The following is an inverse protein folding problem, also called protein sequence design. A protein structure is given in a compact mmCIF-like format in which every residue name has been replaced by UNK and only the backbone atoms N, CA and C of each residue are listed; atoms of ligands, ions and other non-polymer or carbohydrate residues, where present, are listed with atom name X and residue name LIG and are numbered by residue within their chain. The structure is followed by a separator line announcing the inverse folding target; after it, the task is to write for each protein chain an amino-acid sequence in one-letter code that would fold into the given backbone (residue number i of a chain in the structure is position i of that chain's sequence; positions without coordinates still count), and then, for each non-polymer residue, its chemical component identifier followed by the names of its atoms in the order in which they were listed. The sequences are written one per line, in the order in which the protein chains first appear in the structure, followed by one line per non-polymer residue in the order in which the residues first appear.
data_IF_413548957366
#
_entry.id   IF_413548957366
#
_cell.length_a   1.000
_cell.length_b   1.000
_cell.length_c   1.000
_cell.angle_alpha   90.00
_cell.angle_beta   90.00
_cell.angle_gamma   90.00
#
_symmetry.space_group_name_H-M   'P 1'
#
loop_
_entity.id
_entity.type
_entity.pdbx_description
1 polymer ?
#
# COMPACT_ATOMS: atom_id res chain seq x y z
N UNK A 1 -0.58 -33.37 18.57
CA UNK A 1 -0.31 -31.44 18.89
C UNK A 1 -0.93 -30.84 17.56
N UNK A 2 -2.04 -30.07 17.93
CA UNK A 2 -2.64 -29.69 16.26
C UNK A 2 -2.02 -29.20 15.32
N UNK A 3 -2.15 -29.84 14.30
CA UNK A 3 -1.57 -29.26 12.68
C UNK A 3 -2.78 -28.38 12.48
N UNK A 4 -2.55 -27.09 12.99
CA UNK A 4 -2.86 -25.62 11.97
C UNK A 4 -2.80 -25.66 10.78
N UNK A 5 -4.04 -25.84 9.75
CA UNK A 5 -4.24 -25.49 8.37
C UNK A 5 -3.67 -24.23 8.34
N UNK A 6 -2.41 -23.66 7.22
CA UNK A 6 -2.01 -22.77 7.10
C UNK A 6 -3.18 -22.20 6.04
N UNK A 7 -4.46 -21.72 6.47
CA UNK A 7 -5.05 -20.65 5.13
C UNK A 7 -4.42 -19.56 4.90
N UNK A 8 -3.83 -19.79 3.41
CA UNK A 8 -3.48 -18.65 2.17
C UNK A 8 -4.32 -18.08 2.40
N UNK A 9 -4.85 -17.01 3.23
CA UNK A 9 -5.76 -15.60 2.87
C UNK A 9 -4.95 -14.85 1.86
N UNK A 10 -5.21 -15.08 0.31
CA UNK A 10 -5.20 -14.42 -0.70
C UNK A 10 -5.45 -13.27 -0.51
N UNK A 11 -5.03 -12.06 0.45
CA UNK A 11 -5.77 -11.02 0.54
C UNK A 11 -5.13 -10.12 -1.06
N UNK A 12 -6.73 -10.67 -1.64
CA UNK A 12 -7.04 -9.84 -3.24
C UNK A 12 -7.01 -7.90 -2.70
N UNK A 13 -5.69 -7.98 -2.34
CA UNK A 13 -5.30 -6.52 -1.97
C UNK A 13 -5.82 -5.53 -3.59
N UNK A 14 -7.24 -4.98 -3.39
CA UNK A 14 -7.98 -4.36 -4.36
C UNK A 14 -7.17 -3.52 -4.15
N UNK A 15 -6.28 -3.18 -5.61
CA UNK A 15 -6.16 -1.89 -5.52
C UNK A 15 -6.55 -0.85 -5.66
N UNK A 16 -7.02 0.45 -4.82
CA UNK A 16 -7.54 1.08 -4.80
C UNK A 16 -6.52 2.61 -5.54
N UNK A 17 -6.45 2.62 -6.93
CA UNK A 17 -5.43 3.25 -7.68
C UNK A 17 -6.84 4.35 -8.03
N UNK A 18 -6.78 5.64 -7.83
CA UNK A 18 -7.86 6.27 -8.80
C UNK A 18 -6.98 7.19 -9.92
N UNK A 19 -7.50 7.30 -10.80
CA UNK A 19 -7.03 8.29 -11.95
C UNK A 19 -8.18 9.32 -12.20
N UNK A 20 -7.71 10.06 -12.75
CA UNK A 20 -8.32 11.50 -13.48
C UNK A 20 -9.07 11.55 -14.53
N UNK A 21 -9.93 11.20 -15.28
CA UNK A 21 -10.10 11.73 -16.70
C UNK A 21 -10.70 12.75 -17.09
N UNK A 22 -9.84 13.74 -17.68
CA UNK A 22 -9.90 14.84 -18.01
C UNK A 22 -10.24 15.66 -19.80
N UNK A 23 -11.19 16.10 -19.22
CA UNK A 23 -11.60 16.84 -20.38
C UNK A 23 -12.07 17.72 -20.74
N UNK A 24 -11.14 18.50 -21.71
CA UNK A 24 -10.95 19.90 -21.93
C UNK A 24 -12.65 20.43 -22.78
N UNK A 25 -13.70 21.62 -22.15
CA UNK A 25 -14.13 22.03 -22.93
C UNK A 25 -14.19 23.27 -23.93
N UNK A 26 -14.29 23.66 -24.91
CA UNK A 26 -14.02 24.81 -24.52
C UNK A 26 -15.06 25.96 -24.41
N UNK A 27 -15.74 26.82 -24.14
CA UNK A 27 -16.82 27.24 -23.55
C UNK A 27 -17.66 26.84 -22.23
N UNK A 28 -17.15 26.03 -21.71
CA UNK A 28 -17.53 25.69 -20.61
C UNK A 28 -16.61 26.03 -19.07
N UNK A 29 -16.81 25.58 -17.93
CA UNK A 29 -15.84 25.63 -16.56
C UNK A 29 -16.29 27.67 -15.82
N UNK A 30 -15.86 27.06 -14.84
CA UNK A 30 -15.13 28.50 -13.84
C UNK A 30 -14.15 29.46 -13.84
N UNK A 31 -14.06 30.69 -14.32
CA UNK A 31 -12.77 31.99 -14.63
C UNK A 31 -12.31 31.72 -13.29
N UNK A 32 -10.90 31.45 -12.79
CA UNK A 32 -10.17 31.91 -11.72
C UNK A 32 -9.09 32.74 -12.08
N UNK A 33 -8.28 33.28 -10.61
CA UNK A 33 -7.93 34.42 -11.04
C UNK A 33 -6.09 34.01 -10.64
N UNK A 34 -5.49 34.23 -10.96
CA UNK A 34 -3.83 33.46 -10.31
C UNK A 34 -3.35 33.59 -9.00
N UNK A 35 -4.19 33.35 -8.16
CA UNK A 35 -4.37 33.40 -6.57
C UNK A 35 -2.91 33.24 -6.29
N UNK A 36 -2.20 32.06 -6.78
CA UNK A 36 -1.00 31.75 -6.35
C UNK A 36 0.55 32.76 -6.34
N UNK A 37 -0.52 34.63 -7.14
CA UNK A 37 0.42 35.45 -6.99
C UNK A 37 0.16 36.34 -6.32
N UNK A 38 -1.12 36.32 -5.31
CA UNK A 38 -1.75 37.25 -4.55
C UNK A 38 -0.98 37.52 -3.10
N UNK A 39 -0.60 39.06 -2.46
CA UNK A 39 -0.01 39.55 -1.28
C UNK A 39 1.14 38.60 -1.54
N UNK A 40 2.13 38.79 -2.61
CA UNK A 40 3.36 38.42 -2.37
C UNK A 40 4.24 39.77 -1.35
N UNK A 41 3.80 40.80 -1.69
CA UNK A 41 4.85 41.68 -0.47
C UNK A 41 4.54 41.81 0.41
N UNK A 42 3.29 41.84 1.14
CA UNK A 42 2.67 41.54 2.85
C UNK A 42 1.97 40.19 3.18
N UNK A 43 2.37 38.85 2.73
CA UNK A 43 1.60 38.06 3.34
C UNK A 43 2.47 37.10 3.29
N UNK A 44 4.00 36.76 2.75
CA UNK A 44 4.71 35.84 3.52
C UNK A 44 5.97 35.63 3.38
N UNK A 45 6.18 35.34 4.49
CA UNK A 45 8.05 35.25 4.94
C UNK A 45 8.58 33.92 4.46
N UNK A 46 9.11 34.29 3.56
CA UNK A 46 9.99 33.40 3.18
C UNK A 46 11.64 32.71 3.89
N UNK A 47 11.50 31.28 4.13
CA UNK A 47 13.03 30.63 4.71
C UNK A 47 13.66 30.07 3.21
N UNK A 48 14.93 30.64 3.09
CA UNK A 48 15.78 29.60 2.10
C UNK A 48 16.52 28.40 3.03
N UNK A 49 16.11 27.13 2.10
CA UNK A 49 16.19 25.80 2.62
C UNK A 49 16.72 24.95 1.65
N UNK A 50 17.67 23.98 2.14
CA UNK A 50 17.50 22.94 1.30
C UNK A 50 17.29 21.70 1.58
N UNK A 51 16.15 21.36 0.49
CA UNK A 51 15.03 20.08 0.55
C UNK A 51 15.14 18.95 -0.45
N UNK A 52 14.76 18.30 -0.48
CA UNK A 52 14.41 16.21 -1.16
C UNK A 52 13.33 16.57 -1.33
N UNK A 53 13.26 17.06 -2.60
CA UNK A 53 11.90 16.32 -3.48
C UNK A 53 11.71 14.85 -3.69
N UNK A 54 10.87 13.81 -4.07
CA UNK A 54 10.89 12.75 -4.84
C UNK A 54 9.51 13.02 -5.37
N UNK A 55 9.84 12.66 -6.72
CA UNK A 55 9.19 12.49 -7.80
C UNK A 55 8.75 10.92 -7.71
N UNK A 56 7.31 10.49 -7.73
CA UNK A 56 6.77 9.49 -7.70
C UNK A 56 5.95 9.31 -8.77
N UNK A 57 6.24 8.11 -9.43
CA UNK A 57 5.44 7.32 -10.31
C UNK A 57 4.49 6.39 -10.27
N UNK A 58 3.03 6.93 -10.17
CA UNK A 58 1.91 5.53 -9.34
C UNK A 58 1.76 4.66 -10.09
N UNK A 59 2.49 4.36 -11.47
CA UNK A 59 2.40 2.99 -11.89
C UNK A 59 3.08 1.67 -11.52
N UNK A 60 4.68 2.06 -11.38
CA UNK A 60 5.89 1.57 -10.76
C UNK A 60 5.82 1.37 -9.52
N UNK A 61 5.31 2.15 -9.03
CA UNK A 61 5.34 2.30 -7.59
C UNK A 61 6.65 2.59 -7.08
N UNK A 62 7.52 3.40 -8.06
CA UNK A 62 8.75 3.88 -7.89
C UNK A 62 8.85 5.20 -7.92
N UNK A 63 10.01 5.43 -6.65
CA UNK A 63 10.38 7.21 -6.50
C UNK A 63 11.45 7.85 -6.96
N UNK A 64 11.95 8.61 -7.30
CA UNK A 64 13.03 9.45 -7.93
C UNK A 64 13.22 10.34 -6.67
N UNK A 65 14.56 10.78 -5.99
CA UNK A 65 14.82 11.59 -4.91
C UNK A 65 15.91 12.54 -5.45
N UNK A 66 15.50 13.92 -5.70
CA UNK A 66 16.44 14.78 -5.70
C UNK A 66 16.34 16.12 -4.55
N UNK A 67 17.78 16.74 -4.51
CA UNK A 67 17.94 18.07 -3.74
C UNK A 67 17.86 18.94 -4.56
N UNK A 68 17.04 20.34 -3.83
CA UNK A 68 17.68 21.57 -4.19
C UNK A 68 17.36 22.85 -3.35
N UNK A 69 17.99 23.65 -3.20
CA UNK A 69 17.45 24.30 -2.60
C UNK A 69 16.25 25.73 -3.04
N UNK A 70 15.37 25.58 -1.97
CA UNK A 70 14.26 26.80 -2.15
C UNK A 70 13.86 27.52 -0.99
N UNK A 71 12.90 28.25 -1.44
CA UNK A 71 12.38 29.10 -1.43
C UNK A 71 10.96 29.10 -0.49
N UNK A 72 10.76 28.35 1.59
CA UNK A 72 9.53 28.54 1.57
C UNK A 72 8.93 29.11 2.44
N UNK A 73 7.35 28.98 2.25
CA UNK A 73 6.55 29.52 3.06
C UNK A 73 5.71 28.98 3.85
N UNK A 74 4.88 29.70 4.49
CA UNK A 74 3.72 28.82 5.20
C UNK A 74 2.24 28.36 3.98
N UNK A 75 2.54 29.32 3.25
CA UNK A 75 1.41 28.88 2.08
C UNK A 75 2.10 28.58 0.78
N UNK A 76 3.36 28.58 0.32
CA UNK A 76 4.10 28.00 -0.69
C UNK A 76 5.44 28.04 -0.61
N UNK A 77 6.10 27.09 -1.89
CA UNK A 77 7.05 26.72 -2.01
C UNK A 77 7.58 27.11 -3.31
N UNK A 78 8.88 28.17 -3.46
CA UNK A 78 9.59 28.21 -4.92
C UNK A 78 10.99 27.29 -5.23
N UNK A 79 10.90 26.88 -6.25
CA UNK A 79 12.28 26.55 -6.57
C UNK A 79 12.92 26.94 -7.39
N UNK A 80 14.05 27.52 -7.04
CA UNK A 80 15.09 28.22 -7.54
C UNK A 80 15.43 28.20 -8.95
N UNK A 81 16.08 26.91 -9.07
CA UNK A 81 16.81 26.00 -10.36
C UNK A 81 15.20 26.08 -11.65
N UNK A 82 14.35 25.60 -10.83
CA UNK A 82 13.03 25.48 -12.23
C UNK A 82 12.18 26.09 -12.57
N UNK A 83 12.67 27.34 -11.49
CA UNK A 83 11.47 29.13 -11.21
C UNK A 83 10.56 28.44 -11.47
N UNK A 84 10.10 27.55 -10.53
CA UNK A 84 8.48 27.33 -10.59
C UNK A 84 8.06 27.23 -9.09
N UNK A 85 6.68 27.99 -8.98
CA UNK A 85 6.08 27.97 -7.56
C UNK A 85 4.95 27.18 -7.56
N UNK A 86 5.11 26.51 -6.22
CA UNK A 86 4.04 25.35 -5.68
C UNK A 86 3.24 25.86 -4.69
N UNK A 87 1.87 25.50 -4.60
CA UNK A 87 0.85 25.68 -3.05
C UNK A 87 1.13 24.04 -2.73
N UNK A 88 1.19 23.98 -1.70
CA UNK A 88 0.52 22.65 -0.94
C UNK A 88 -0.85 22.44 -1.47
N UNK A 89 -0.62 21.17 -2.33
CA UNK A 89 -2.28 20.57 -2.15
C UNK A 89 -2.05 19.35 -1.65
N UNK A 90 -3.52 18.78 -1.69
CA UNK A 90 -4.05 17.76 -1.32
C UNK A 90 -3.56 16.92 -2.28
N UNK A 91 -2.76 15.71 -2.66
CA UNK A 91 -2.58 14.60 -3.69
C UNK A 91 -3.37 13.62 -3.29
N UNK A 92 -3.41 12.48 -4.69
CA UNK A 92 -3.56 10.91 -4.24
C UNK A 92 -3.27 10.67 -3.32
N UNK A 93 -3.75 8.93 -2.70
CA UNK A 93 -3.36 8.66 -2.03
C UNK A 93 -1.52 7.95 -2.06
N UNK A 94 -1.54 8.58 -1.14
CA UNK A 94 0.29 8.96 -1.21
C UNK A 94 0.83 7.10 -1.03
N UNK A 95 1.83 6.73 -2.45
CA UNK A 95 2.47 5.69 -2.96
C UNK A 95 3.66 5.06 -1.57
N UNK A 96 3.47 3.83 -1.21
CA UNK A 96 4.48 3.70 -0.31
C UNK A 96 5.72 4.01 -0.39
N UNK A 97 6.35 3.91 -1.52
CA UNK A 97 8.04 4.63 -1.53
C UNK A 97 8.26 6.54 -0.97
N UNK A 98 6.97 6.97 -0.49
CA UNK A 98 7.25 8.22 -0.18
C UNK A 98 6.69 8.44 1.10
N UNK A 99 7.44 8.75 1.84
CA UNK A 99 7.97 8.58 3.35
C UNK A 99 6.60 9.76 4.31
N UNK A 100 6.58 9.50 5.70
CA UNK A 100 5.81 9.96 6.35
C UNK A 100 6.25 11.49 6.77
N UNK A 101 5.61 12.35 6.55
CA UNK A 101 5.83 13.76 6.43
C UNK A 101 6.24 14.61 5.33
N UNK A 102 6.15 13.95 4.18
CA UNK A 102 6.52 14.37 2.90
C UNK A 102 5.44 15.14 2.60
N UNK A 103 5.30 16.26 2.24
CA UNK A 103 4.23 17.32 1.69
C UNK A 103 3.98 17.06 -0.22
N UNK A 104 2.81 17.21 -0.63
CA UNK A 104 2.19 16.71 -1.75
C UNK A 104 2.01 18.19 -2.36
N UNK A 105 2.97 18.51 -3.34
CA UNK A 105 2.75 19.64 -4.78
C UNK A 105 2.04 19.44 -5.47
N UNK A 106 2.19 18.90 -6.70
CA UNK A 106 1.34 18.65 -8.04
C UNK A 106 2.08 17.18 -8.43
N UNK A 107 1.47 16.59 -9.59
CA UNK A 107 1.79 15.65 -10.54
C UNK A 107 2.39 14.82 -9.89
N UNK A 108 2.68 13.79 -9.01
CA UNK A 108 3.49 12.87 -7.92
C UNK A 108 4.23 13.86 -7.86
N UNK A 109 4.57 15.00 -7.88
CA UNK A 109 5.97 15.72 -6.81
C UNK A 109 5.66 16.16 -5.52
N UNK A 110 6.42 15.60 -4.60
CA UNK A 110 6.51 15.45 -3.04
C UNK A 110 7.67 16.20 -2.33
N UNK A 111 7.76 17.18 -1.59
CA UNK A 111 8.91 17.59 -0.80
C UNK A 111 8.78 17.58 0.90
N UNK A 112 10.42 16.74 0.99
CA UNK A 112 10.37 16.66 2.37
C UNK A 112 10.77 17.66 3.28
N UNK A 113 10.03 18.24 4.33
CA UNK A 113 10.78 19.29 5.00
C UNK A 113 11.70 19.00 5.92
N UNK A 114 12.40 19.93 6.02
CA UNK A 114 13.73 19.45 7.00
C UNK A 114 13.21 19.43 8.32
N UNK A 115 13.33 18.72 9.26
CA UNK A 115 13.20 18.92 10.52
C UNK A 115 13.69 19.80 11.36
N UNK A 116 14.51 20.72 11.04
CA UNK A 116 15.08 21.99 11.42
C UNK A 116 14.49 23.33 10.75
N UNK A 117 12.82 23.30 11.03
CA UNK A 117 12.21 24.39 10.66
C UNK A 117 12.50 25.21 11.49
N UNK A 118 13.26 26.29 12.16
CA UNK A 118 13.42 27.11 12.72
C UNK A 118 13.57 28.77 11.74
N UNK A 119 12.08 28.80 11.96
CA UNK A 119 11.81 30.31 10.37
C UNK A 119 12.73 31.60 11.00
N UNK A 120 13.07 31.33 12.16
CA UNK A 120 13.74 32.84 12.61
C UNK A 120 15.44 33.17 11.87
N UNK A 121 15.95 32.21 12.01
CA UNK A 121 17.13 31.79 11.68
C UNK A 121 17.64 31.89 10.10
N UNK A 122 16.57 31.68 9.19
CA UNK A 122 16.96 31.60 7.43
C UNK A 122 16.25 33.01 6.82
N UNK A 123 15.86 33.45 7.72
CA UNK A 123 14.42 34.73 6.52
C UNK A 123 15.49 35.23 5.48
N UNK A 124 14.83 34.87 4.20
CA UNK A 124 15.06 35.61 3.09
C UNK A 124 14.59 36.05 2.10
N UNK A 125 13.42 36.99 3.05
CA UNK A 125 12.22 37.35 2.33
C UNK A 125 12.65 38.52 1.08
N UNK A 126 13.42 39.32 1.12
CA UNK A 126 13.80 40.23 0.11
C UNK A 126 14.08 39.08 -1.27
N UNK A 127 14.59 38.09 -0.82
CA UNK A 127 15.18 37.62 -2.45
C UNK A 127 14.09 36.42 -2.85
N UNK A 128 13.27 35.71 -1.71
CA UNK A 128 12.29 34.92 -1.86
C UNK A 128 10.96 35.67 -2.85
N UNK A 129 10.79 36.77 -2.02
CA UNK A 129 9.53 37.44 -3.02
C UNK A 129 10.10 38.25 -4.13
N UNK A 130 11.46 38.53 -4.30
CA UNK A 130 12.03 39.00 -5.41
C UNK A 130 11.62 37.97 -6.66
N UNK A 131 11.65 36.61 -6.64
CA UNK A 131 11.66 35.38 -6.94
C UNK A 131 10.47 35.52 -7.34
N UNK A 132 9.68 35.09 -6.51
CA UNK A 132 8.09 34.85 -6.97
C UNK A 132 7.45 36.30 -7.78
N UNK A 133 7.89 37.03 -7.09
CA UNK A 133 7.43 38.30 -8.36
C UNK A 133 8.27 37.71 -9.82
N UNK A 134 9.18 37.88 -10.19
CA UNK A 134 9.51 37.24 -11.36
C UNK A 134 8.94 35.58 -11.98
N UNK A 135 8.21 35.01 -11.00
CA UNK A 135 7.85 33.76 -11.52
C UNK A 135 6.70 34.47 -11.70
N UNK A 136 5.80 35.22 -11.21
CA UNK A 136 4.15 35.20 -11.42
C UNK A 136 4.56 36.65 -12.56
N UNK A 137 5.38 37.32 -13.07
CA UNK A 137 5.47 37.69 -14.32
C UNK A 137 5.55 37.12 -15.88
N UNK A 138 5.99 35.65 -15.39
CA UNK A 138 6.24 35.03 -16.27
C UNK A 138 5.16 34.10 -16.38
N UNK A 139 4.57 33.67 -15.63
CA UNK A 139 3.00 33.37 -15.38
C UNK A 139 2.15 34.18 -15.93
N UNK A 140 1.97 35.39 -15.92
CA UNK A 140 0.79 36.07 -16.29
C UNK A 140 1.39 36.58 -17.88
N UNK A 141 2.26 36.48 -18.12
CA UNK A 141 3.02 36.18 -19.98
C UNK A 141 2.57 35.14 -20.50
N UNK A 142 2.67 33.47 -19.89
CA UNK A 142 1.89 32.28 -20.33
C UNK A 142 0.43 32.45 -20.50
N UNK A 143 0.21 32.86 -19.68
CA UNK A 143 -1.42 33.33 -19.60
C UNK A 143 -2.31 34.30 -20.80
N UNK A 144 -1.16 35.77 -21.05
CA UNK A 144 -1.49 36.62 -21.78
C UNK A 144 -0.50 36.22 -23.45
N UNK A 145 0.20 35.21 -23.60
CA UNK A 145 0.58 34.53 -24.98
C UNK A 145 -0.82 34.56 -25.62
N UNK A 146 -0.27 34.93 -27.28
CA UNK A 146 -1.34 34.89 -28.32
C UNK A 146 -1.27 33.30 -28.67
N UNK A 147 -0.09 33.06 -28.50
CA UNK A 147 -0.05 31.25 -29.25
C UNK A 147 -0.56 29.93 -28.52
N UNK A 148 -1.32 29.48 -29.45
CA UNK A 148 -2.24 28.26 -29.15
C UNK A 148 -0.95 26.90 -28.27
N UNK A 149 -1.50 26.30 -26.95
CA UNK A 149 -0.26 25.88 -26.52
C UNK A 149 -1.03 24.62 -26.11
N UNK A 150 0.21 23.32 -26.53
CA UNK A 150 -0.27 22.04 -25.99
C UNK A 150 -1.25 22.07 -25.01
N UNK A 151 -2.61 21.12 -24.96
CA UNK A 151 -3.26 20.84 -23.82
C UNK A 151 -3.17 20.62 -22.76
N UNK A 152 -2.04 19.53 -22.98
CA UNK A 152 -1.10 19.10 -21.79
C UNK A 152 -0.46 20.07 -20.67
N UNK A 153 0.17 20.85 -21.69
CA UNK A 153 1.31 22.26 -20.91
C UNK A 153 0.01 23.04 -20.66
N UNK A 154 -0.74 23.10 -20.99
CA UNK A 154 -2.24 24.33 -20.29
C UNK A 154 -2.62 23.68 -19.33
N UNK A 155 -2.95 22.45 -19.07
CA UNK A 155 -3.23 21.48 -17.87
C UNK A 155 -2.30 21.39 -17.33
N UNK A 156 -1.05 21.20 -17.55
CA UNK A 156 0.07 20.73 -15.98
C UNK A 156 0.26 22.75 -15.51
N UNK A 157 0.20 23.55 -16.54
CA UNK A 157 0.57 24.94 -15.65
C UNK A 157 -1.01 25.12 -15.34
N UNK A 158 -1.94 24.71 -14.95
CA UNK A 158 -3.08 25.45 -14.22
C UNK A 158 -2.85 24.62 -13.11
N UNK A 159 -2.95 23.38 -13.14
CA UNK A 159 -3.03 22.40 -11.76
C UNK A 159 -1.88 23.29 -11.27
N UNK A 160 -0.74 23.20 -11.32
CA UNK A 160 0.76 23.88 -10.86
C UNK A 160 0.08 25.55 -9.91
N UNK A 161 -0.66 26.14 -10.65
CA UNK A 161 -0.99 27.55 -10.06
C UNK A 161 -2.10 27.04 -9.11
N UNK A 162 -3.29 26.24 -9.51
CA UNK A 162 -4.14 25.77 -8.03
C UNK A 162 -3.60 24.79 -7.25
N UNK A 163 -2.97 23.57 -7.11
CA UNK A 163 -2.51 22.99 -6.61
C UNK A 163 -3.13 21.81 -6.56
N UNK A 164 -3.74 21.06 -6.94
CA UNK A 164 -4.74 20.18 -7.16
C UNK A 164 -4.45 19.46 -8.93
N UNK A 165 -4.53 18.07 -8.84
CA UNK A 165 -4.54 17.07 -10.03
C UNK A 165 -5.91 16.66 -10.59
N UNK A 166 -7.16 17.08 -9.61
CA UNK A 166 -8.50 17.04 -10.00
C UNK A 166 -8.96 18.25 -10.88
N UNK A 167 -8.19 18.33 -11.11
CA UNK A 167 -8.32 19.81 -12.63
C UNK A 167 -7.72 19.59 -13.77
N UNK A 168 -8.73 20.23 -14.35
CA UNK A 168 -8.38 20.67 -15.61
C UNK A 168 -8.49 21.62 -16.48
N UNK A 169 -8.38 22.85 -17.15
CA UNK A 169 -8.65 23.97 -17.99
C UNK A 169 -8.24 24.33 -19.54
N UNK A 170 -8.39 25.20 -19.38
CA UNK A 170 -7.85 26.58 -20.61
C UNK A 170 -7.33 27.76 -20.45
N UNK A 171 -6.77 28.33 -21.67
CA UNK A 171 -6.47 29.55 -21.41
C UNK A 171 -7.33 30.40 -22.87
N UNK A 172 -7.96 30.85 -22.24
CA UNK A 172 -8.73 31.67 -24.15
C UNK A 172 -8.95 33.45 -23.28
N UNK A 173 -8.02 34.29 -23.82
CA UNK A 173 -8.27 35.79 -24.00
C UNK A 173 -7.19 36.64 -22.54
N UNK A 174 -6.72 36.18 -22.36
CA UNK A 174 -5.62 36.36 -21.15
C UNK A 174 -6.43 36.02 -20.02
N UNK A 175 -7.92 35.07 -19.54
CA UNK A 175 -8.22 34.64 -18.65
C UNK A 175 -8.26 32.87 -18.74
N UNK A 176 -8.13 32.24 -17.32
CA UNK A 176 -7.98 30.98 -17.04
C UNK A 176 -9.10 30.67 -16.77
N UNK A 177 -10.11 29.45 -17.23
CA UNK A 177 -11.16 28.73 -16.53
C UNK A 177 -10.92 26.99 -16.41
N UNK A 178 -11.20 26.93 -15.38
CA UNK A 178 -10.81 25.60 -14.68
C UNK A 178 -12.05 24.58 -14.91
N UNK A 179 -12.32 23.14 -14.77
CA UNK A 179 -12.84 22.46 -14.92
C UNK A 179 -12.69 21.02 -13.94
N UNK A 180 -13.44 20.38 -13.25
CA UNK A 180 -13.33 19.41 -12.51
C UNK A 180 -13.31 18.47 -13.18
N UNK A 181 -11.66 17.29 -13.31
CA UNK A 181 -11.61 15.87 -13.53
C UNK A 181 -12.90 14.87 -13.39
N UNK A 182 -12.66 13.44 -13.68
CA UNK A 182 -13.96 13.03 -13.49
C UNK A 182 -12.59 11.94 -12.54
N UNK A 183 -13.06 11.36 -11.19
CA UNK A 183 -12.26 11.02 -10.75
C UNK A 183 -12.82 9.13 -10.93
N UNK A 184 -11.36 8.18 -11.81
CA UNK A 184 -11.79 6.85 -12.35
C UNK A 184 -10.94 6.12 -11.67
N UNK A 185 -12.00 5.08 -11.29
CA UNK A 185 -11.09 3.35 -10.62
C UNK A 185 -10.54 2.49 -11.93
N UNK A 186 -9.55 2.35 -11.64
CA UNK A 186 -8.75 1.14 -12.64
C UNK A 186 -9.13 -0.06 -12.14
N UNK A 187 -9.79 -0.95 -12.92
CA UNK A 187 -10.08 -2.41 -13.50
C UNK A 187 -8.54 -2.92 -12.87
N UNK A 188 -8.01 -2.83 -13.47
CA UNK A 188 -6.58 -3.13 -13.82
C UNK A 188 -5.52 -2.23 -14.25
N UNK A 189 -4.18 -2.96 -13.96
CA UNK A 189 -2.92 -2.18 -15.07
C UNK A 189 -2.38 -3.00 -15.56
N UNK A 190 -1.99 -2.56 -17.27
CA UNK A 190 -1.21 -3.73 -17.63
C UNK A 190 0.34 -3.69 -17.50
N UNK A 191 1.14 -4.29 -16.96
CA UNK A 191 2.51 -3.75 -16.43
C UNK A 191 3.05 -4.21 -17.64
N UNK A 192 2.82 -4.50 -18.87
CA UNK A 192 3.20 -5.36 -20.33
C UNK A 192 2.73 -3.71 -21.02
N UNK A 193 4.08 -2.89 -21.48
CA UNK A 193 3.92 -1.82 -22.50
C UNK A 193 3.16 -2.58 -24.08
N UNK A 194 3.19 -3.73 -24.18
CA UNK A 194 2.93 -4.56 -25.72
C UNK A 194 1.70 -5.02 -25.17
N UNK A 195 0.67 -4.94 -25.96
CA UNK A 195 -0.53 -5.55 -26.66
C UNK A 195 -0.45 -5.68 -27.97
N UNK A 196 -0.75 -6.79 -28.55
CA UNK A 196 -1.22 -7.20 -29.36
C UNK A 196 0.04 -7.26 -30.61
N UNK A 197 1.43 -7.27 -30.08
CA UNK A 197 2.53 -6.86 -30.73
C UNK A 197 2.95 -5.07 -30.79
N UNK A 198 2.13 -4.23 -30.75
CA UNK A 198 2.04 -2.63 -30.69
C UNK A 198 2.61 -2.14 -29.00
N UNK A 199 4.04 -1.43 -29.49
CA UNK A 199 4.52 -1.21 -27.67
C UNK A 199 4.11 0.23 -27.84
N UNK A 200 3.60 0.59 -26.56
CA UNK A 200 3.13 2.03 -26.37
C UNK A 200 4.36 2.64 -25.71
N UNK A 201 4.31 3.82 -25.32
CA UNK A 201 5.23 4.79 -24.43
C UNK A 201 4.58 4.90 -23.26
N UNK A 202 3.34 4.87 -22.91
CA UNK A 202 2.39 4.94 -22.02
C UNK A 202 2.15 3.30 -21.47
N UNK A 203 1.47 3.41 -19.94
CA UNK A 203 1.06 2.19 -19.82
C UNK A 203 -0.66 2.07 -19.85
N UNK A 204 -0.86 0.87 -20.57
CA UNK A 204 -2.18 0.45 -20.46
C UNK A 204 -2.88 0.43 -19.24
N UNK A 205 -4.14 0.97 -19.46
CA UNK A 205 -5.36 0.59 -18.03
C UNK A 205 -6.13 0.32 -18.35
N UNK A 206 -7.28 -0.66 -17.81
CA UNK A 206 -8.41 -1.03 -18.25
C UNK A 206 -9.50 -0.19 -16.75
N UNK A 207 -10.17 0.35 -17.70
CA UNK A 207 -11.05 0.87 -16.74
C UNK A 207 -12.46 0.12 -16.77
N UNK A 208 -13.85 0.05 -16.09
CA UNK A 208 -14.81 -0.34 -16.21
C UNK A 208 -14.91 -1.80 -16.65
N UNK A 209 -14.09 -2.54 -16.93
CA UNK A 209 -13.47 -3.83 -17.31
C UNK A 209 -13.34 -4.15 -18.52
N UNK A 210 -13.37 -2.96 -19.27
CA UNK A 210 -12.90 -3.52 -20.70
C UNK A 210 -12.57 -2.50 -21.40
N UNK A 211 -12.68 -1.01 -21.15
CA UNK A 211 -12.24 -0.21 -21.74
C UNK A 211 -10.66 0.09 -21.59
N UNK A 212 -10.02 0.47 -22.45
CA UNK A 212 -8.20 0.67 -22.64
C UNK A 212 -8.00 1.96 -22.55
N UNK A 213 -7.89 2.43 -21.53
CA UNK A 213 -6.93 3.63 -21.66
C UNK A 213 -5.36 3.50 -21.49
N UNK A 214 -4.88 5.16 -20.94
CA UNK A 214 -3.40 4.91 -21.08
C UNK A 214 -2.82 5.98 -20.28
N UNK A 215 -1.77 5.74 -19.45
CA UNK A 215 -1.64 6.70 -18.49
C UNK A 215 0.30 6.76 -18.34
N UNK A 216 0.57 8.05 -18.64
CA UNK A 216 2.28 8.00 -18.76
C UNK A 216 3.05 8.32 -16.75
N UNK A 217 1.98 8.36 -15.89
CA UNK A 217 2.78 8.83 -14.71
C UNK A 217 1.54 8.05 -13.24
N UNK A 218 0.60 7.75 -13.81
CA UNK A 218 -0.27 6.84 -12.85
C UNK A 218 -1.41 7.98 -11.99
N UNK A 219 -2.27 9.25 -13.20
CA UNK A 219 -2.09 10.37 -12.39
C UNK A 219 -3.69 10.55 -13.47
N UNK A 220 -3.07 10.81 -14.88
CA UNK A 220 -4.34 11.04 -15.67
C UNK A 220 -4.74 9.64 -16.27
N UNK A 221 -5.63 9.63 -17.28
CA UNK A 221 -6.53 8.84 -17.94
C UNK A 221 -6.01 9.68 -19.58
N UNK A 222 -5.47 8.93 -20.50
CA UNK A 222 -5.55 9.56 -21.75
C UNK A 222 -6.12 8.10 -22.47
N UNK A 223 -6.85 8.89 -23.52
CA UNK A 223 -7.84 7.83 -24.87
C UNK A 223 -6.81 6.94 -25.78
N UNK A 224 -5.83 8.21 -25.78
CA UNK A 224 -4.92 7.83 -27.34
C UNK A 224 -3.42 7.76 -26.61
N UNK A 225 -2.65 6.89 -26.57
CA UNK A 225 -1.10 6.59 -26.70
C UNK A 225 -0.48 6.66 -28.16
N UNK A 226 1.40 6.78 -27.30
CA UNK A 226 2.41 6.89 -28.57
C UNK A 226 2.62 5.63 -28.48
N UNK A 227 2.42 4.95 -30.14
CA UNK A 227 3.20 3.90 -30.75
C UNK A 227 4.60 4.41 -30.39
N UNK A 228 5.32 3.35 -29.85
CA UNK A 228 7.27 3.15 -30.08
C UNK A 228 7.25 1.99 -30.92
N UNK A 229 8.75 1.92 -31.31
CA UNK A 229 9.72 0.47 -32.03
C UNK A 229 9.67 -0.20 -30.51
N UNK A 230 9.14 -1.73 -30.56
CA UNK A 230 9.09 -2.62 -29.16
C UNK A 230 10.85 -2.74 -29.02
N UNK A 231 11.56 -2.82 -30.00
CA UNK A 231 13.15 -3.13 -29.86
C UNK A 231 13.35 -1.47 -28.69
N UNK A 232 13.14 -0.21 -28.50
CA UNK A 232 13.41 0.61 -27.75
C UNK A 232 12.99 -0.13 -26.22
N UNK A 233 11.90 -1.04 -26.24
CA UNK A 233 11.23 -0.71 -24.79
C UNK A 233 11.83 -2.37 -24.32
N UNK A 234 12.07 -3.22 -24.87
CA UNK A 234 13.25 -3.97 -24.67
C UNK A 234 14.54 -4.02 -23.66
N UNK A 235 15.21 -3.12 -24.71
CA UNK A 235 16.55 -2.68 -24.06
C UNK A 235 16.77 -2.06 -23.17
N UNK A 236 15.16 -1.22 -22.47
CA UNK A 236 15.22 -0.46 -21.06
C UNK A 236 14.96 -1.45 -20.14
N UNK A 237 14.30 -2.83 -20.63
CA UNK A 237 14.08 -3.54 -19.72
C UNK A 237 14.88 -4.69 -19.15
N UNK A 238 16.08 -4.99 -19.93
CA UNK A 238 17.11 -5.96 -20.01
C UNK A 238 18.23 -5.39 -18.84
N UNK A 239 18.27 -4.32 -18.80
CA UNK A 239 19.09 -2.97 -17.25
C UNK A 239 18.30 -3.29 -16.23
N UNK A 240 17.06 -3.13 -16.15
CA UNK A 240 16.30 -4.21 -14.44
C UNK A 240 16.42 -5.58 -14.78
N UNK A 241 16.34 -5.85 -15.37
CA UNK A 241 16.45 -8.02 -15.32
C UNK A 241 17.65 -8.26 -14.27
N UNK A 242 18.59 -7.52 -15.23
CA UNK A 242 19.80 -7.82 -14.43
C UNK A 242 19.98 -7.76 -12.85
N UNK A 243 18.96 -6.43 -12.26
CA UNK A 243 18.96 -6.51 -10.80
C UNK A 243 18.01 -7.57 -10.31
N UNK A 244 16.86 -7.48 -10.93
CA UNK A 244 15.45 -9.03 -10.39
C UNK A 244 16.68 -10.40 -10.16
N UNK A 245 17.47 -10.70 -11.35
CA UNK A 245 18.23 -11.37 -11.48
C UNK A 245 18.75 -11.94 -9.90
N UNK A 246 19.56 -11.03 -9.62
CA UNK A 246 19.85 -10.46 -8.36
C UNK A 246 19.23 -10.63 -7.05
N UNK A 247 18.15 -10.21 -7.12
CA UNK A 247 17.26 -10.71 -6.08
C UNK A 247 16.59 -11.59 -6.23
N UNK A 248 16.37 -12.77 -7.02
CA UNK A 248 15.53 -13.60 -7.29
C UNK A 248 16.56 -15.26 -6.52
N UNK A 249 18.22 -14.65 -7.07
CA UNK A 249 19.18 -15.61 -6.86
C UNK A 249 18.97 -15.15 -4.99
N UNK A 250 19.00 -14.03 -4.17
CA UNK A 250 18.78 -13.81 -3.03
C UNK A 250 17.83 -14.56 -2.06
N UNK A 251 16.52 -14.42 -3.10
CA UNK A 251 15.61 -15.07 -2.12
C UNK A 251 14.92 -16.35 -2.53
N UNK A 252 15.89 -17.19 -3.52
CA UNK A 252 16.30 -18.85 -3.58
C UNK A 252 17.19 -19.28 -2.63
N UNK A 253 18.12 -18.25 -2.40
CA UNK A 253 19.43 -18.74 -0.87
C UNK A 253 18.23 -18.35 0.32
N UNK A 254 17.71 -17.36 0.56
CA UNK A 254 17.08 -17.28 1.90
C UNK A 254 16.11 -18.22 1.93
N UNK A 255 15.23 -18.73 1.05
CA UNK A 255 14.22 -19.99 1.40
C UNK A 255 15.17 -21.19 1.27
N UNK A 256 16.37 -21.50 0.79
CA UNK A 256 16.81 -22.98 0.86
C UNK A 256 17.84 -22.80 2.03
N UNK A 257 17.95 -22.00 3.02
CA UNK A 257 18.71 -21.63 4.48
C UNK A 257 17.36 -21.76 5.38
N UNK A 258 15.95 -21.60 4.78
CA UNK A 258 14.92 -21.62 5.79
C UNK A 258 14.38 -23.41 6.11
N UNK A 259 14.47 -24.40 4.52
CA UNK A 259 14.33 -24.84 3.96
C UNK A 259 15.32 -25.92 4.75
N UNK A 260 16.65 -25.91 5.24
CA UNK A 260 18.17 -26.42 5.34
C UNK A 260 17.26 -26.62 6.95
N UNK A 261 16.99 -25.14 8.28
CA UNK A 261 16.52 -24.62 9.21
C UNK A 261 15.91 -25.66 9.81
N UNK A 262 14.68 -26.37 8.97
CA UNK A 262 13.69 -27.17 9.07
C UNK A 262 14.17 -28.39 9.26
N UNK A 263 14.60 -28.77 8.46
CA UNK A 263 15.10 -30.21 7.84
C UNK A 263 16.15 -30.62 9.54
N UNK A 264 17.15 -29.65 9.52
CA UNK A 264 18.00 -29.65 10.77
C UNK A 264 17.24 -29.70 12.50
N UNK A 265 15.89 -28.97 12.58
CA UNK A 265 15.25 -29.15 13.71
C UNK A 265 14.86 -30.34 13.42
N UNK A 266 13.84 -31.13 11.88
CA UNK A 266 13.38 -32.07 12.01
C UNK A 266 14.30 -33.12 12.47
N UNK A 267 15.68 -33.51 12.31
CA UNK A 267 16.93 -34.58 12.63
C UNK A 267 16.73 -34.42 14.43
N UNK A 268 16.81 -32.80 14.68
CA UNK A 268 17.71 -32.52 16.31
C UNK A 268 16.39 -33.21 16.86
N UNK A 269 14.84 -33.05 16.57
CA UNK A 269 13.70 -33.26 16.97
C UNK A 269 13.76 -35.03 17.56
N UNK A 270 13.94 -35.49 16.29
CA UNK A 270 14.00 -37.09 15.91
C UNK A 270 15.50 -37.78 16.75
N UNK A 271 16.41 -37.30 16.68
CA UNK A 271 17.45 -37.66 17.78
C UNK A 271 17.42 -37.59 18.74
N UNK A 272 16.75 -36.34 19.99
CA UNK A 272 16.00 -35.89 21.04
C UNK A 272 15.22 -37.34 21.28
N UNK A 273 14.33 -37.72 20.49
CA UNK A 273 13.20 -38.67 20.98
C UNK A 273 13.66 -39.79 20.70
N UNK A 274 14.60 -39.83 20.15
CA UNK A 274 15.61 -41.98 20.09
C UNK A 274 16.43 -41.89 21.52
N UNK A 275 17.01 -40.37 21.47
CA UNK A 275 17.57 -40.45 23.12
C UNK A 275 16.87 -41.01 24.29
N UNK A 276 15.77 -40.46 24.19
CA UNK A 276 14.80 -40.25 25.17
C UNK A 276 14.38 -41.55 25.24
N UNK A 277 13.81 -42.83 24.02
CA UNK A 277 13.68 -44.04 24.00
C UNK A 277 14.87 -44.74 24.55
N UNK A 278 16.31 -44.78 24.73
CA UNK A 278 16.97 -45.40 24.78
C UNK A 278 17.23 -45.22 26.30
N UNK A 279 16.82 -44.41 26.96
CA UNK A 279 16.44 -44.26 28.28
C UNK A 279 15.57 -44.84 28.99
N UNK A 280 14.63 -44.71 28.41
CA UNK A 280 13.25 -45.31 28.49
C UNK A 280 13.12 -47.19 28.17
N UNK A 281 14.45 -47.87 27.57
CA UNK A 281 14.44 -49.09 27.21
C UNK A 281 15.64 -49.71 28.01
N UNK A 282 16.28 -48.67 28.29
CA UNK A 282 17.40 -49.10 29.91
C UNK A 282 16.71 -48.97 31.47
N UNK A 283 16.14 -48.23 31.38
CA UNK A 283 14.73 -47.83 32.84
C UNK A 283 14.09 -49.61 32.74
N UNK A 284 13.13 -49.94 31.23
CA UNK A 284 12.82 -51.71 31.44
C UNK A 284 13.42 -52.80 31.68
N UNK A 285 14.46 -52.01 31.10
CA UNK A 285 15.47 -53.71 31.32
C UNK A 285 16.25 -53.89 32.87
N UNK A 286 16.09 -52.15 33.20
CA UNK A 286 16.33 -52.48 34.63
C UNK A 286 15.47 -52.53 35.59
N UNK A 287 14.03 -52.45 35.42
CA UNK A 287 13.01 -52.72 36.13
C UNK A 287 12.69 -54.05 36.03
N UNK A 288 12.59 -55.14 34.42
CA UNK A 288 12.58 -56.29 34.40
C UNK A 288 13.54 -57.05 35.77
N UNK A 289 15.02 -56.53 35.29
CA UNK A 289 16.39 -56.91 36.17
C UNK A 289 15.79 -57.43 37.37
N UNK A 290 14.78 -55.80 38.16
CA UNK A 290 14.34 -55.88 39.90
C UNK A 290 13.41 -56.67 39.50
N UNK A 291 12.48 -56.82 38.48
CA UNK A 291 11.41 -57.87 39.39
C UNK A 291 11.82 -59.22 39.09
N UNK A 292 12.82 -59.94 38.15
CA UNK A 292 13.20 -61.18 38.23
C UNK A 292 14.07 -61.40 39.29
N UNK A 293 15.07 -60.47 40.09
CA UNK A 293 15.72 -60.63 41.04
C UNK A 293 14.81 -61.01 42.58
N UNK A 294 13.61 -59.95 42.46
CA UNK A 294 12.52 -60.23 43.55
C UNK A 294 12.37 -61.44 43.74
N UNK A 295 11.68 -61.92 42.24
CA UNK A 295 10.91 -63.18 41.92
C UNK A 295 11.84 -64.50 42.70
N UNK A 296 13.11 -64.11 42.20
CA UNK A 296 14.25 -65.21 42.64
C UNK A 296 14.30 -65.62 43.99
N UNK A 297 14.33 -64.28 44.47
CA UNK A 297 14.27 -64.31 46.06
C UNK A 297 13.46 -64.79 47.21
N UNK A 298 11.66 -64.62 46.06
CA UNK A 298 10.60 -65.27 46.37
C UNK A 298 10.64 -66.57 46.78
N UNK A 299 11.02 -67.00 45.17
CA UNK A 299 11.06 -68.33 45.19
C UNK A 299 12.02 -69.57 46.28
N UNK A 300 12.72 -68.80 46.84
CA UNK A 300 14.03 -69.81 47.82
C UNK A 300 13.68 -69.78 49.05
N UNK A 301 12.62 -69.12 49.32
CA UNK A 301 11.85 -68.57 51.14
C UNK A 301 10.64 -69.34 51.67
N UNK A 302 9.93 -69.94 50.40
CA UNK A 302 8.88 -70.42 50.94
C UNK A 302 9.13 -72.41 51.62
N UNK A 303 9.48 -72.43 52.42
CA UNK A 303 9.14 -72.99 53.90
C UNK A 303 10.07 -73.47 55.14
N UNK A 304 9.28 -72.61 56.21
CA UNK A 304 9.29 -72.82 57.40
C UNK A 304 10.44 -71.48 57.85
N UNK A 305 10.50 -71.18 59.35
CA UNK A 305 9.45 -71.39 59.95
C UNK A 305 8.71 -69.79 60.97
N UNK A 306 7.72 -70.08 61.23
CA UNK A 306 7.27 -69.40 62.88
C UNK A 306 7.50 -68.05 63.60
N UNK A 307 6.94 -67.25 63.69
CA UNK A 307 6.78 -66.90 65.01
C UNK A 307 7.41 -65.21 65.43
N UNK A 308 6.92 -64.25 65.23
CA UNK A 308 6.35 -63.19 65.82
C UNK A 308 7.40 -62.74 66.31
N UNK A 309 7.61 -61.49 66.55
CA UNK A 309 6.91 -60.15 67.84
C UNK A 309 6.21 -59.04 66.51
N UNK A 310 5.45 -58.77 67.64
CA UNK A 310 5.03 -57.30 67.89
C UNK A 310 5.88 -56.18 68.26
N UNK A 311 5.60 -55.16 67.50
CA UNK A 311 5.46 -53.73 67.94
C UNK A 311 4.80 -52.49 67.21
N UNK A 312 3.85 -51.93 67.66
CA UNK A 312 3.31 -50.64 67.87
C UNK A 312 3.28 -49.43 66.71
N UNK A 313 2.12 -49.29 66.58
CA UNK A 313 1.94 -48.00 65.60
C UNK A 313 2.15 -46.47 67.00
N UNK A 314 2.93 -45.62 65.77
CA UNK A 314 2.35 -43.62 65.89
C UNK A 314 2.16 -43.55 64.40
N UNK A 315 0.96 -42.32 64.78
CA UNK A 315 0.25 -41.66 63.94
C UNK A 315 1.04 -40.61 63.90
N UNK A 316 0.61 -39.90 63.03
CA UNK A 316 0.58 -38.76 62.65
C UNK A 316 0.19 -38.11 61.15
N UNK A 317 -1.38 -37.72 60.56
CA UNK A 317 -1.63 -36.91 60.90
C UNK A 317 -0.92 -35.64 59.27
N UNK A 318 -2.12 -35.59 58.49
CA UNK A 318 -2.75 -34.70 58.21
C UNK A 318 -2.03 -34.01 56.51
N UNK A 319 -2.90 -33.42 55.85
CA UNK A 319 -4.36 -33.13 56.02
C UNK A 319 -4.85 -33.00 54.18
N UNK A 320 -5.75 -33.06 53.95
CA UNK A 320 -7.54 -32.31 53.17
C UNK A 320 -6.97 -31.89 51.95
N UNK A 321 -7.66 -32.61 50.57
CA UNK A 321 -8.81 -32.64 50.45
C UNK A 321 -9.55 -31.10 50.81
N UNK A 322 -10.05 -30.62 49.52
CA UNK A 322 -11.74 -30.51 48.82
C UNK A 322 -11.99 -29.64 48.35
N UNK A 323 -13.06 -29.67 47.51
CA UNK A 323 -13.87 -29.58 46.78
C UNK A 323 -14.38 -27.71 46.56
N UNK A 324 -14.30 -27.62 45.38
CA UNK A 324 -16.13 -26.91 45.26
C UNK A 324 -16.63 -27.09 43.71
N UNK A 325 -17.62 -27.39 43.69
CA UNK A 325 -18.73 -27.65 42.54
C UNK A 325 -19.38 -26.14 42.60
N UNK A 326 -19.41 -25.68 41.58
CA UNK A 326 -20.88 -24.39 40.97
C UNK A 326 -21.48 -25.27 40.10
N UNK A 327 -22.56 -25.18 40.27
CA UNK A 327 -24.39 -25.57 39.86
C UNK A 327 -24.86 -24.20 38.59
N UNK A 328 -25.75 -24.37 38.09
CA UNK A 328 -26.73 -23.62 37.60
C UNK A 328 -26.25 -22.69 36.62
N UNK A 329 -27.25 -22.76 35.25
CA UNK A 329 -28.59 -22.30 35.33
C UNK A 329 -29.36 -23.22 34.20
N UNK A 330 -30.47 -23.76 34.26
CA UNK A 330 -31.44 -23.83 33.29
C UNK A 330 -31.78 -23.02 33.17
N UNK A 331 -32.45 -22.34 31.97
CA UNK A 331 -33.02 -21.32 31.42
C UNK A 331 -34.76 -22.60 30.53
N UNK A 332 -36.17 -22.14 31.00
CA UNK A 332 -36.80 -22.66 30.32
C UNK A 332 -37.26 -21.90 29.45
N UNK A 333 -37.83 -23.05 28.03
CA UNK A 333 -38.73 -22.57 27.05
C UNK A 333 -39.28 -20.83 26.62
N UNK A 334 -39.08 -20.89 25.50
CA UNK A 334 -40.43 -20.40 25.25
C UNK A 334 -40.30 -20.58 23.15
N UNK A 335 -41.13 -22.02 22.63
CA UNK A 335 -41.08 -22.43 21.47
C UNK A 335 -42.58 -22.04 21.16
N UNK A 336 -42.57 -21.03 20.92
CA UNK A 336 -43.75 -20.18 19.27
C UNK A 336 -43.37 -20.93 17.92
N UNK A 337 -44.21 -20.91 17.19
CA UNK A 337 -43.74 -21.10 15.64
C UNK A 337 -43.52 -19.87 15.44
N UNK A 338 -41.85 -20.34 14.63
CA UNK A 338 -41.44 -19.21 13.77
C UNK A 338 -42.34 -19.06 12.37
N UNK A 339 -42.58 -17.71 12.48
CA UNK A 339 -43.48 -17.28 11.85
C UNK A 339 -43.04 -16.69 10.84
N UNK A 340 -42.34 -16.93 9.39
CA UNK A 340 -41.54 -16.56 8.60
C UNK A 340 -42.99 -15.12 8.04
N UNK A 341 -42.36 -14.29 7.93
CA UNK A 341 -42.78 -12.82 7.18
C UNK A 341 -41.98 -12.99 5.32
N UNK A 342 -42.84 -12.77 4.96
CA UNK A 342 -41.79 -12.68 3.14
C UNK A 342 -41.71 -11.75 3.15
N UNK A 343 -40.51 -11.18 3.51
CA UNK A 343 -40.07 -10.09 2.94
C UNK A 343 -40.66 -9.34 1.53
N UNK A 344 -41.39 -8.33 1.07
CA UNK A 344 -41.80 -7.81 0.17
C UNK A 344 -40.92 -7.76 -0.88
N UNK A 345 -40.94 -8.07 -2.11
CA UNK A 345 -39.79 -8.14 -3.09
C UNK A 345 -39.21 -6.64 -3.30
N UNK A 346 -38.01 -6.74 -3.09
CA UNK A 346 -37.33 -5.70 -3.42
C UNK A 346 -37.03 -5.43 -5.00
N UNK A 347 -37.24 -4.72 -5.30
CA UNK A 347 -37.40 -4.45 -6.83
C UNK A 347 -35.53 -5.21 -7.67
N UNK A 348 -35.87 -5.52 -8.73
CA UNK A 348 -34.72 -5.96 -9.03
C UNK A 348 -33.27 -4.75 -9.44
N UNK A 349 -32.36 -4.46 -8.97
CA UNK A 349 -31.35 -3.54 -9.31
C UNK A 349 -30.91 -3.45 -10.64
N UNK A 350 -31.73 -4.25 -11.35
CA UNK A 350 -32.12 -4.06 -12.79
C UNK A 350 -33.01 -3.25 -13.50
N UNK A 351 -33.72 -2.92 -12.71
CA UNK A 351 -35.18 -2.26 -13.31
C UNK A 351 -34.60 -0.78 -13.92
N UNK A 352 -33.68 -0.19 -13.12
CA UNK A 352 -33.42 0.97 -12.94
C UNK A 352 -32.47 1.40 -14.61
N UNK A 353 -31.89 0.40 -15.49
CA UNK A 353 -31.27 0.40 -16.14
C UNK A 353 -32.16 0.25 -17.88
N UNK A 354 -34.00 0.65 -17.87
CA UNK A 354 -34.47 0.51 -18.62
C UNK A 354 -35.04 2.07 -19.24
N UNK A 355 -34.27 3.40 -18.50
CA UNK A 355 -34.55 4.18 -18.91
C UNK A 355 -33.28 5.05 -19.05
N UNK A 356 -32.80 4.70 -19.78
CA UNK A 356 -31.80 5.78 -20.60
C UNK A 356 -31.74 5.66 -21.63
N UNK A 357 -32.18 6.90 -22.26
CA UNK A 357 -32.61 7.24 -24.05
C UNK A 357 -30.79 7.46 -24.38
N UNK A 358 -31.08 6.86 -25.57
CA UNK A 358 -29.83 7.27 -26.88
C UNK A 358 -29.22 8.21 -26.77
N UNK A 359 -28.27 8.19 -26.56
CA UNK A 359 -27.06 9.01 -27.11
C UNK A 359 -25.85 8.75 -27.66
N UNK A 360 -25.60 8.16 -28.98
CA UNK A 360 -24.51 7.86 -29.46
C UNK A 360 -22.55 8.18 -29.16
N UNK A 361 -22.38 7.70 -28.68
CA UNK A 361 -20.89 7.53 -28.38
C UNK A 361 -20.08 7.27 -29.61
N UNK A 362 -18.53 7.88 -29.43
CA UNK A 362 -17.79 7.51 -30.89
C UNK A 362 -17.32 6.34 -30.58
N UNK A 363 -16.68 6.00 -31.70
CA UNK A 363 -16.53 4.64 -32.08
C UNK A 363 -15.08 4.37 -31.09
N UNK A 364 -14.96 3.45 -30.35
CA UNK A 364 -13.56 2.70 -29.08
C UNK A 364 -13.66 1.54 -29.81
N UNK A 365 -12.29 1.27 -29.73
CA UNK A 365 -12.03 -0.27 -29.90
C UNK A 365 -12.37 -0.84 -28.81
N UNK A 366 -13.32 -1.60 -28.74
CA UNK A 366 -13.58 -2.60 -27.97
C UNK A 366 -12.53 -3.81 -28.38
N UNK A 367 -12.10 -4.48 -27.11
CA UNK A 367 -10.79 -6.07 -27.45
C UNK A 367 -11.64 -6.85 -26.70
#
# INVERSE_FOLDING_TARGET
MCLLPLTLLSTFITLTWSFQLCQVYLGGGKQISLDICKNLDSGDIYSKESVTFIKANFIDDDCKNFTEDVYISESRLLRIKARKMYLFGNGPTKPSCVPDGAVYLIDGLYYLPSKKHNYITNISNAAGSKLAHSICKEYTNFINAKDFRAVSETRDFIRQIYGSDNITGYIVGGKIYIQPCVETHATSVISSKKLNGICYKETPIVIHGSTLMFSSIGIDLESEATTVDCDSIEKNRSGVWENKISLKRIILALSSILILMLILNCILISWCTSKGQEKKAAEIDYNDFLYNLANETISDQTLKRCSAYSLTAVKVEGANEMENLKKSNRNTYNSGPIVFTEPAPQPHPFDAFLQCKNETLPSSIHV
#
